data_IF_934205551230
#
_entry.id   IF_934205551230
#
_cell.length_a   1.000
_cell.length_b   1.000
_cell.length_c   1.000
_cell.angle_alpha   90.00
_cell.angle_beta   90.00
_cell.angle_gamma   90.00
#
_symmetry.space_group_name_H-M   'P 1'
#
loop_
_entity.id
_entity.type
_entity.pdbx_description
1 polymer ?
#
# COMPACT_ATOMS: atom_id res chain seq x y z
N UNK A 1 3.76 -5.17 -2.42
CA UNK A 1 4.59 -4.71 -3.60
C UNK A 1 6.02 -4.56 -2.84
N UNK A 2 5.58 -3.10 -2.27
CA UNK A 2 7.25 -2.49 -2.49
C UNK A 2 7.91 -2.95 -0.98
N UNK A 3 7.41 -3.83 -0.20
CA UNK A 3 8.25 -3.92 0.64
C UNK A 3 8.88 -5.53 1.03
N UNK A 4 8.61 -6.17 -0.20
CA UNK A 4 8.97 -7.54 -0.31
C UNK A 4 9.57 -7.70 -2.11
N UNK A 5 10.14 -8.89 -2.68
CA UNK A 5 10.54 -9.42 -3.52
C UNK A 5 9.28 -9.85 -3.98
N UNK A 6 8.83 -9.87 -5.08
CA UNK A 6 7.76 -10.46 -6.19
C UNK A 6 8.32 -11.29 -7.17
N UNK A 7 8.15 -12.60 -7.18
CA UNK A 7 8.70 -13.17 -8.52
C UNK A 7 7.39 -13.83 -9.01
N UNK A 8 6.87 -13.62 -10.09
CA UNK A 8 5.41 -14.13 -10.30
C UNK A 8 6.00 -15.59 -10.87
N UNK A 9 6.97 -15.90 -11.20
CA UNK A 9 6.98 -17.18 -11.72
C UNK A 9 6.89 -18.23 -10.31
N UNK A 10 7.69 -17.81 -9.03
CA UNK A 10 7.62 -18.64 -8.33
C UNK A 10 6.56 -18.85 -7.26
N UNK A 11 5.50 -17.57 -7.33
CA UNK A 11 4.54 -17.71 -6.88
C UNK A 11 3.40 -18.24 -8.40
N UNK A 12 3.70 -18.73 -9.22
CA UNK A 12 2.77 -19.49 -9.90
C UNK A 12 1.59 -18.89 -10.62
N UNK A 13 1.47 -16.76 -10.39
CA UNK A 13 -0.03 -16.86 -10.11
C UNK A 13 -0.16 -16.59 -11.49
N UNK A 14 -1.41 -16.45 -11.84
CA UNK A 14 -1.97 -15.99 -12.85
C UNK A 14 -2.21 -15.23 -13.66
N UNK A 15 -2.60 -13.94 -12.76
CA UNK A 15 -2.90 -12.16 -13.18
C UNK A 15 -1.84 -12.02 -11.64
N UNK A 16 -1.34 -10.94 -11.99
CA UNK A 16 -0.98 -9.95 -10.78
C UNK A 16 -1.11 -8.39 -11.03
N UNK A 17 -1.79 -7.63 -10.06
CA UNK A 17 -1.67 -6.18 -10.76
C UNK A 17 -1.02 -5.32 -9.35
N UNK A 18 -0.73 -4.26 -9.63
CA UNK A 18 -0.34 -2.92 -8.65
C UNK A 18 -0.54 -1.87 -9.41
N UNK A 19 -0.29 -1.33 -8.42
CA UNK A 19 -0.17 0.56 -8.88
C UNK A 19 1.13 0.86 -8.80
N UNK A 20 1.63 2.18 -9.48
CA UNK A 20 2.91 2.72 -9.14
C UNK A 20 2.99 3.59 -8.47
N UNK A 21 2.24 4.25 -7.72
CA UNK A 21 2.53 5.33 -7.06
C UNK A 21 2.38 4.40 -5.37
N UNK A 22 1.93 3.48 -4.98
CA UNK A 22 2.49 2.48 -3.97
C UNK A 22 3.82 1.65 -4.53
N UNK A 23 4.30 2.02 -4.86
CA UNK A 23 6.04 1.49 -5.08
C UNK A 23 7.11 2.24 -5.55
N UNK A 24 7.07 3.61 -4.80
CA UNK A 24 7.95 4.83 -4.95
C UNK A 24 7.83 5.63 -6.22
N UNK A 25 6.60 4.77 -7.31
CA UNK A 25 6.97 5.45 -8.69
C UNK A 25 5.45 6.56 -8.73
N UNK A 26 5.27 7.24 -9.91
CA UNK A 26 4.24 8.02 -9.93
C UNK A 26 2.56 7.50 -10.17
N UNK A 27 2.07 8.57 -9.73
CA UNK A 27 0.10 8.43 -10.29
C UNK A 27 -0.15 8.21 -11.11
N UNK A 28 -0.93 7.40 -11.90
CA UNK A 28 -1.58 7.51 -13.19
C UNK A 28 -0.75 6.45 -13.74
N UNK A 29 -0.36 5.40 -13.22
CA UNK A 29 0.66 4.48 -13.89
C UNK A 29 0.34 2.86 -12.62
N UNK A 30 0.45 1.54 -13.92
CA UNK A 30 0.22 0.56 -13.02
C UNK A 30 0.36 -0.74 -13.68
N UNK A 31 0.79 -1.48 -13.52
CA UNK A 31 1.04 -2.95 -13.90
C UNK A 31 0.12 -3.74 -14.07
N UNK A 32 -0.18 -4.59 -15.09
CA UNK A 32 -1.37 -5.46 -14.84
C UNK A 32 -0.28 -6.93 -15.74
N UNK A 33 0.37 -7.67 -14.93
CA UNK A 33 1.07 -8.74 -15.24
C UNK A 33 -0.02 -10.51 -15.72
N UNK A 34 0.35 -10.63 -16.72
CA UNK A 34 -0.74 -12.41 -16.98
C UNK A 34 -0.02 -13.46 -17.61
N UNK A 35 -0.29 -14.42 -17.41
CA UNK A 35 0.20 -15.89 -18.43
C UNK A 35 -0.46 -15.22 -19.73
N UNK A 36 0.34 -15.26 -20.82
CA UNK A 36 -0.05 -15.01 -21.89
C UNK A 36 -0.97 -16.11 -22.51
N UNK A 37 -0.83 -17.06 -22.66
CA UNK A 37 -2.38 -18.21 -23.05
C UNK A 37 -3.85 -17.43 -22.22
N UNK A 38 -3.47 -16.92 -21.27
CA UNK A 38 -4.88 -16.50 -20.12
C UNK A 38 -5.01 -15.02 -20.61
N UNK A 39 -4.01 -14.08 -21.33
CA UNK A 39 -4.38 -12.52 -21.65
C UNK A 39 -4.65 -12.70 -23.02
N UNK A 40 -4.33 -13.76 -23.49
CA UNK A 40 -4.77 -13.99 -25.30
C UNK A 40 -6.37 -14.04 -25.31
N UNK A 41 -7.01 -14.68 -24.27
CA UNK A 41 -8.76 -15.25 -24.00
C UNK A 41 -9.28 -13.98 -23.56
N UNK A 42 -8.81 -12.85 -23.19
CA UNK A 42 -9.39 -12.07 -22.44
C UNK A 42 -9.74 -10.75 -23.11
N UNK A 43 -10.59 -10.23 -23.96
CA UNK A 43 -10.82 -8.96 -24.45
C UNK A 43 -10.59 -7.87 -24.10
N UNK A 44 -9.96 -7.20 -24.85
CA UNK A 44 -9.61 -5.47 -24.50
C UNK A 44 -10.90 -4.75 -23.79
N UNK A 45 -11.09 -3.87 -22.97
CA UNK A 45 -11.88 -3.54 -22.21
C UNK A 45 -12.18 -1.91 -23.21
N UNK A 46 -10.63 -1.46 -23.76
CA UNK A 46 -10.69 0.06 -24.88
C UNK A 46 -10.18 -0.45 -25.79
N UNK A 47 -10.43 0.22 -26.39
CA UNK A 47 -10.21 0.57 -28.37
C UNK A 47 -9.74 1.63 -28.51
N UNK A 48 -8.84 1.98 -29.06
CA UNK A 48 -8.48 3.63 -29.70
C UNK A 48 -6.78 3.60 -30.52
N UNK A 49 -6.85 4.34 -30.76
CA UNK A 49 -5.87 4.70 -31.37
C UNK A 49 -4.69 4.38 -32.79
N UNK A 50 -5.20 2.87 -32.91
CA UNK A 50 -5.24 2.12 -34.40
C UNK A 50 -4.02 1.48 -33.56
N UNK A 51 -3.89 1.14 -32.14
CA UNK A 51 -2.91 0.55 -31.70
C UNK A 51 -2.88 -0.54 -31.22
N UNK A 52 -4.08 -0.97 -30.61
CA UNK A 52 -4.64 -1.96 -30.06
C UNK A 52 -5.81 -3.37 -30.85
N UNK A 53 -6.18 -2.09 -31.95
CA UNK A 53 -7.49 -2.71 -32.68
C UNK A 53 -7.34 -2.18 -33.95
N UNK A 54 -7.66 -2.59 -35.15
CA UNK A 54 -7.83 -2.16 -36.53
C UNK A 54 -9.27 -2.59 -36.64
N UNK A 55 -9.78 -1.76 -37.56
CA UNK A 55 -11.53 -1.87 -38.34
C UNK A 55 -11.35 -1.85 -39.57
N UNK A 56 -11.65 -2.78 -40.20
CA UNK A 56 -12.12 -2.90 -41.68
C UNK A 56 -13.37 -2.08 -41.91
N UNK A 57 -13.67 -1.89 -43.28
CA UNK A 57 -15.24 -1.61 -44.03
C UNK A 57 -16.34 -2.30 -43.83
N UNK A 58 -15.90 -3.33 -43.20
CA UNK A 58 -17.57 -3.98 -42.96
C UNK A 58 -17.56 -4.32 -41.37
N UNK A 59 -16.83 -3.45 -40.49
CA UNK A 59 -16.87 -3.34 -38.77
C UNK A 59 -15.97 -4.27 -38.33
N UNK A 60 -15.54 -5.03 -38.99
CA UNK A 60 -14.49 -6.09 -38.00
C UNK A 60 -13.77 -5.43 -37.46
N UNK A 61 -13.31 -6.24 -36.09
CA UNK A 61 -12.19 -5.58 -35.39
C UNK A 61 -11.37 -6.41 -34.95
N UNK A 62 -10.03 -6.23 -35.83
CA UNK A 62 -8.44 -6.84 -36.02
C UNK A 62 -7.91 -6.65 -34.54
N UNK A 63 -8.06 -7.60 -33.59
CA UNK A 63 -6.75 -7.10 -32.35
C UNK A 63 -5.55 -7.23 -32.68
N UNK A 64 -4.55 -6.64 -32.40
CA UNK A 64 -2.94 -6.72 -32.26
C UNK A 64 -2.52 -8.02 -31.36
N UNK A 65 -1.16 -8.31 -31.67
CA UNK A 65 -0.47 -8.79 -30.85
C UNK A 65 -0.05 -8.64 -29.58
N UNK A 66 -0.33 -9.18 -28.07
CA UNK A 66 0.62 -8.86 -27.04
C UNK A 66 1.48 -8.29 -27.21
N UNK A 67 1.91 -7.47 -26.17
CA UNK A 67 0.95 -6.56 -25.35
C UNK A 67 0.37 -5.65 -25.53
N UNK A 68 0.13 -5.18 -27.16
CA UNK A 68 -0.28 -3.99 -27.59
C UNK A 68 -2.03 -4.11 -27.44
N UNK A 69 -2.52 -5.21 -27.84
CA UNK A 69 -4.10 -5.32 -27.56
C UNK A 69 -4.03 -4.90 -26.68
N UNK A 70 -3.53 -5.24 -25.76
CA UNK A 70 -3.79 -4.40 -23.83
C UNK A 70 -4.07 -2.42 -23.90
N UNK A 71 -3.13 -2.49 -24.85
CA UNK A 71 -2.67 -1.05 -24.53
C UNK A 71 -3.10 0.26 -25.44
N UNK A 72 -4.80 0.42 -25.50
CA UNK A 72 -5.48 1.38 -26.50
C UNK A 72 -4.87 2.97 -26.44
N UNK A 73 -4.64 3.40 -27.43
CA UNK A 73 -4.58 4.89 -27.54
C UNK A 73 -2.91 5.09 -27.30
N UNK A 74 -2.57 6.34 -26.89
CA UNK A 74 -1.12 7.20 -26.60
C UNK A 74 -1.00 6.47 -25.19
N UNK A 75 0.20 5.66 -24.49
CA UNK A 75 0.37 5.13 -23.13
C UNK A 75 1.01 6.34 -22.64
N UNK A 76 1.00 6.83 -21.20
CA UNK A 76 1.65 7.20 -20.14
C UNK A 76 2.78 6.99 -20.00
N UNK A 77 3.78 7.47 -21.45
CA UNK A 77 5.16 7.14 -21.38
C UNK A 77 6.18 7.09 -20.26
N UNK A 78 5.65 8.91 -19.82
CA UNK A 78 6.38 9.73 -18.84
C UNK A 78 6.59 8.59 -17.31
N UNK A 79 5.12 8.02 -16.97
CA UNK A 79 4.79 7.41 -16.26
C UNK A 79 5.26 6.14 -15.94
N UNK A 80 5.64 5.52 -17.08
CA UNK A 80 5.97 4.13 -17.25
C UNK A 80 7.94 4.07 -17.13
N UNK A 81 8.67 5.51 -17.49
CA UNK A 81 9.97 5.39 -17.26
C UNK A 81 10.29 5.64 -15.70
N UNK A 82 8.79 6.86 -15.22
CA UNK A 82 8.97 7.15 -13.81
C UNK A 82 9.00 5.71 -12.80
N UNK A 83 8.17 4.95 -13.44
CA UNK A 83 7.80 3.49 -12.50
C UNK A 83 8.85 2.61 -12.69
N UNK A 84 9.88 2.29 -14.08
CA UNK A 84 11.01 1.65 -13.84
C UNK A 84 12.12 2.03 -13.28
N UNK A 85 11.77 3.63 -13.08
CA UNK A 85 13.23 4.08 -12.37
C UNK A 85 12.81 3.93 -10.39
N UNK A 86 11.85 3.84 -10.13
CA UNK A 86 10.97 3.13 -8.75
C UNK A 86 11.64 1.82 -8.76
N UNK A 87 11.38 1.00 -9.65
CA UNK A 87 11.66 -0.35 -9.63
C UNK A 87 13.05 -0.76 -9.38
N UNK A 88 14.08 0.15 -10.44
CA UNK A 88 15.78 -0.09 -10.13
C UNK A 88 16.14 0.22 -8.70
N UNK A 89 15.20 1.56 -8.04
CA UNK A 89 15.68 2.21 -7.14
C UNK A 89 15.36 1.06 -6.08
N UNK A 90 14.80 0.36 -5.77
CA UNK A 90 13.90 -0.68 -4.95
C UNK A 90 14.95 -2.01 -5.18
N UNK A 91 15.15 -2.22 -5.88
CA UNK A 91 15.91 -2.84 -6.96
C UNK A 91 17.58 -3.02 -5.49
N UNK A 92 17.98 -1.61 -5.91
CA UNK A 92 19.04 -1.20 -5.71
C UNK A 92 19.53 -1.12 -4.08
N UNK A 93 18.50 -0.46 -3.01
CA UNK A 93 18.81 -0.82 -2.11
C UNK A 93 18.17 -2.21 -1.40
N UNK A 94 17.85 -3.00 -2.01
CA UNK A 94 17.36 -4.74 -1.60
C UNK A 94 16.15 -4.92 -1.07
N UNK A 95 15.56 -5.66 -1.01
CA UNK A 95 14.18 -5.80 -0.35
C UNK A 95 14.34 -6.77 0.78
N UNK A 96 15.21 -7.21 0.79
CA UNK A 96 15.39 -8.14 2.05
C UNK A 96 16.15 -7.29 3.09
N UNK A 97 17.14 -5.66 2.86
CA UNK A 97 17.30 -5.02 3.90
C UNK A 97 15.88 -3.92 4.24
N UNK A 98 15.64 -3.87 3.05
CA UNK A 98 13.82 -3.11 3.20
C UNK A 98 13.07 -4.16 4.60
N UNK A 99 12.79 -5.31 4.34
CA UNK A 99 12.27 -5.72 5.47
C UNK A 99 12.66 -6.64 6.76
N UNK A 100 14.02 -6.11 6.70
CA UNK A 100 14.73 -6.03 7.84
C UNK A 100 14.32 -4.67 8.69
N UNK A 101 14.26 -3.96 8.42
CA UNK A 101 14.27 -2.55 8.60
C UNK A 101 12.93 -2.54 8.99
N UNK A 102 12.41 -2.61 8.34
CA UNK A 102 10.75 -2.72 8.86
C UNK A 102 10.45 -3.47 10.15
N UNK A 103 11.19 -5.06 9.90
CA UNK A 103 10.60 -5.46 11.06
C UNK A 103 11.68 -5.06 12.29
N UNK A 104 12.81 -4.70 12.43
CA UNK A 104 13.17 -4.08 13.36
C UNK A 104 12.64 -3.05 14.06
N UNK A 105 11.98 -1.41 12.94
CA UNK A 105 11.39 -0.45 13.70
C UNK A 105 10.09 -1.19 13.94
N UNK A 106 9.13 -2.28 13.56
CA UNK A 106 8.26 -2.86 14.07
C UNK A 106 8.60 -3.20 15.67
N UNK A 107 9.27 -3.94 15.76
CA UNK A 107 9.49 -4.55 17.20
C UNK A 107 9.40 -3.58 17.86
N UNK A 108 9.75 -2.39 17.67
CA UNK A 108 10.36 -1.45 18.87
C UNK A 108 9.00 -0.80 18.94
N UNK A 109 8.28 -0.64 18.17
CA UNK A 109 7.23 -0.01 18.27
C UNK A 109 5.79 -1.11 18.63
N UNK A 110 5.75 -1.74 18.88
CA UNK A 110 4.84 -3.22 19.49
C UNK A 110 5.78 -3.14 20.91
N UNK A 111 6.57 -2.89 21.17
CA UNK A 111 7.12 -3.20 22.61
C UNK A 111 6.96 -2.49 23.09
N UNK A 112 7.05 -0.81 22.21
CA UNK A 112 6.88 0.27 23.24
C UNK A 112 5.21 0.46 23.09
N UNK A 113 4.12 0.30 22.47
CA UNK A 113 3.04 0.24 21.98
C UNK A 113 2.32 -0.49 23.68
N UNK A 114 2.92 -2.08 23.82
CA UNK A 114 2.83 -2.74 25.04
C UNK A 114 3.06 -1.97 26.33
N UNK A 115 3.96 -1.83 26.26
CA UNK A 115 4.28 -1.35 27.72
C UNK A 115 3.54 0.22 28.04
N UNK A 116 3.05 0.71 27.17
CA UNK A 116 2.12 2.00 27.05
C UNK A 116 1.20 1.39 27.99
N UNK A 117 0.50 0.18 27.95
CA UNK A 117 -0.70 -0.21 28.33
C UNK A 117 -2.07 -0.06 27.83
N UNK A 118 -2.25 0.90 27.54
CA UNK A 118 -3.90 1.51 27.04
C UNK A 118 -3.74 0.91 25.22
N UNK A 119 -2.98 0.76 24.52
CA UNK A 119 -2.99 0.08 23.26
C UNK A 119 -3.88 -1.23 22.88
N UNK A 120 -4.67 -1.71 22.12
CA UNK A 120 -5.33 -3.01 21.86
C UNK A 120 -4.54 -2.53 20.14
N UNK A 121 -3.62 -4.19 20.52
CA UNK A 121 -2.90 -4.35 19.14
C UNK A 121 -3.92 -5.80 18.30
N UNK A 122 -4.09 -5.74 16.78
CA UNK A 122 -4.86 -6.53 15.74
C UNK A 122 -4.10 -7.36 15.14
N UNK A 123 -2.48 -7.07 14.93
CA UNK A 123 -1.91 -7.29 13.68
C UNK A 123 -0.27 -8.21 14.33
N UNK A 124 -0.21 -8.24 15.73
CA UNK A 124 0.89 -8.33 16.94
C UNK A 124 2.52 -9.17 15.94
N UNK A 125 1.19 -10.42 15.68
CA UNK A 125 2.75 -11.27 14.86
C UNK A 125 2.87 -11.20 13.29
N UNK A 126 2.19 -9.96 12.43
CA UNK A 126 2.38 -9.87 11.12
C UNK A 126 4.12 -9.10 10.87
N UNK A 127 4.33 -9.63 9.71
CA UNK A 127 5.29 -10.09 9.11
C UNK A 127 5.11 -8.94 8.30
N UNK A 128 5.25 -7.29 8.79
CA UNK A 128 4.75 -6.75 7.63
C UNK A 128 5.19 -5.13 8.66
N UNK A 129 5.24 -3.94 7.57
CA UNK A 129 5.73 -2.50 7.98
C UNK A 129 4.52 -2.22 8.53
N UNK A 130 2.99 -2.88 8.80
CA UNK A 130 2.04 -2.05 9.34
C UNK A 130 1.53 -2.53 10.18
N UNK A 131 1.33 -1.31 11.59
CA UNK A 131 0.53 -2.05 12.49
C UNK A 131 -0.50 -0.82 12.65
N UNK A 132 -1.58 -2.00 13.16
CA UNK A 132 -3.00 -2.16 13.60
C UNK A 132 -3.28 -1.88 14.76
N UNK A 133 -3.58 -0.57 15.50
CA UNK A 133 -4.03 -0.54 17.12
C UNK A 133 -5.25 0.05 16.90
N UNK A 134 -5.34 0.29 18.00
CA UNK A 134 -6.75 1.31 19.09
C UNK A 134 -6.05 1.43 20.54
N UNK A 135 -6.49 2.68 21.10
CA UNK A 135 -5.88 3.12 22.04
C UNK A 135 -7.52 2.95 22.43
N UNK A 136 -7.51 2.13 24.18
CA UNK A 136 -8.66 1.93 24.96
C UNK A 136 -9.47 2.87 24.93
N UNK A 137 -10.68 3.03 25.00
CA UNK A 137 -11.82 3.84 25.12
C UNK A 137 -11.61 5.32 24.08
N UNK A 138 -10.68 5.64 23.04
CA UNK A 138 -10.53 6.57 22.32
C UNK A 138 -11.29 6.10 20.87
N UNK A 139 -12.25 6.78 20.46
CA UNK A 139 -12.45 6.95 18.99
C UNK A 139 -11.08 6.59 18.09
N UNK A 140 -10.64 5.69 16.96
CA UNK A 140 -9.59 5.93 16.30
C UNK A 140 -9.43 7.20 15.47
N UNK A 141 -10.46 7.54 14.90
CA UNK A 141 -10.30 8.97 14.47
C UNK A 141 -10.18 10.07 15.26
N UNK A 142 -10.34 10.19 17.04
CA UNK A 142 -9.98 11.26 17.94
C UNK A 142 -8.39 10.83 17.96
N UNK A 143 -8.06 9.51 17.98
CA UNK A 143 -6.49 8.91 18.37
C UNK A 143 -5.92 9.66 17.30
N UNK A 144 -6.44 9.48 15.42
CA UNK A 144 -5.62 10.12 14.50
C UNK A 144 -5.25 11.55 14.40
N UNK A 145 -6.30 12.52 14.91
CA UNK A 145 -6.20 13.88 14.99
C UNK A 145 -5.46 14.13 16.37
N UNK A 146 -5.31 13.43 17.03
CA UNK A 146 -4.32 14.05 18.51
C UNK A 146 -2.86 13.52 18.06
N UNK A 147 -2.71 12.04 17.66
CA UNK A 147 -1.26 12.55 17.21
C UNK A 147 -1.07 13.51 15.61
N UNK A 148 -1.33 13.24 14.92
CA UNK A 148 -1.49 14.40 13.85
C UNK A 148 -0.96 15.87 14.61
N UNK A 149 -1.70 16.28 15.71
CA UNK A 149 -1.11 17.60 16.85
C UNK A 149 -0.09 17.49 17.23
N UNK A 150 0.47 15.99 17.27
CA UNK A 150 1.75 15.56 17.64
C UNK A 150 2.90 15.95 16.88
N UNK A 151 2.44 15.60 15.40
CA UNK A 151 3.27 15.47 14.37
C UNK A 151 3.41 14.26 14.08
N UNK A 152 2.68 13.60 14.25
CA UNK A 152 2.84 11.98 14.03
C UNK A 152 1.70 11.49 13.40
N UNK A 153 1.83 11.23 11.79
CA UNK A 153 0.52 10.79 10.90
C UNK A 153 0.55 9.64 10.95
N UNK A 154 -0.38 9.22 11.03
CA UNK A 154 -1.45 7.94 11.15
C UNK A 154 -2.76 7.53 10.35
N UNK A 155 -3.46 6.83 9.85
CA UNK A 155 -4.33 6.70 9.21
C UNK A 155 -5.60 5.96 10.32
N UNK A 156 -6.73 6.38 10.11
CA UNK A 156 -7.87 5.87 10.97
C UNK A 156 -9.39 5.35 9.96
N UNK A 157 -9.77 4.29 10.64
CA UNK A 157 -11.26 3.46 10.28
C UNK A 157 -11.05 2.29 9.40
N UNK A 158 -11.58 2.06 8.08
CA UNK A 158 -11.56 1.04 7.53
C UNK A 158 -10.50 0.35 6.86
N UNK A 159 -9.90 1.49 6.54
CA UNK A 159 -8.43 1.18 5.62
C UNK A 159 -8.48 0.49 4.56
N UNK A 160 -10.23 1.10 3.45
CA UNK A 160 -10.56 0.32 2.35
C UNK A 160 -10.77 -0.73 2.46
N UNK A 161 -10.92 -1.68 3.91
CA UNK A 161 -11.46 -3.18 4.06
C UNK A 161 -12.90 -3.12 4.64
N UNK A 162 -14.04 -2.74 4.33
CA UNK A 162 -15.35 -2.16 5.21
C UNK A 162 -15.91 -3.63 5.98
N UNK A 163 -15.12 -5.26 5.58
CA UNK A 163 -15.32 -6.11 6.56
C UNK A 163 -14.73 -6.27 7.34
N UNK A 164 -13.68 -6.01 7.84
CA UNK A 164 -12.57 -5.88 8.63
C UNK A 164 -13.40 -5.24 10.23
N UNK A 165 -13.43 -4.11 10.35
CA UNK A 165 -13.98 -3.65 11.42
C UNK A 165 -15.17 -4.51 12.15
N UNK A 166 -15.77 -5.58 11.15
CA UNK A 166 -16.80 -6.67 12.03
C UNK A 166 -15.95 -7.47 12.33
N UNK A 167 -15.20 -7.94 11.68
CA UNK A 167 -14.48 -9.13 12.20
C UNK A 167 -13.40 -8.75 13.21
N UNK A 168 -13.10 -8.00 13.04
CA UNK A 168 -12.58 -7.46 14.72
C UNK A 168 -12.89 -6.56 15.93
N UNK A 169 -14.58 -6.64 15.63
CA UNK A 169 -15.30 -6.37 16.61
C UNK A 169 -14.48 -4.72 17.20
N UNK A 170 -14.92 -3.97 16.04
CA UNK A 170 -14.16 -2.58 16.25
C UNK A 170 -14.96 -1.57 15.61
N UNK A 171 -15.06 -0.13 15.96
CA UNK A 171 -15.35 0.74 15.08
C UNK A 171 -14.58 1.17 13.93
N UNK A 172 -13.27 0.69 13.98
CA UNK A 172 -12.61 1.56 12.99
C UNK A 172 -11.45 0.55 13.73
N UNK A 173 -9.94 0.85 12.80
CA UNK A 173 -8.56 0.83 13.22
C UNK A 173 -7.53 2.12 13.29
N UNK A 174 -7.00 2.31 14.21
CA UNK A 174 -5.47 3.17 13.58
C UNK A 174 -4.69 2.56 13.25
N UNK A 175 -4.09 2.88 11.83
CA UNK A 175 -2.88 2.22 10.95
C UNK A 175 -1.92 2.92 11.35
N UNK A 176 -0.67 2.45 11.61
CA UNK A 176 0.72 3.23 11.50
C UNK A 176 1.40 2.35 10.21
N UNK A 177 2.07 2.87 9.19
CA UNK A 177 2.76 2.38 7.96
C UNK A 177 4.24 3.00 8.18
N UNK A 178 5.17 1.64 8.65
CA UNK A 178 6.30 2.21 8.59
C UNK A 178 7.02 1.34 7.18
N UNK A 179 7.76 2.69 6.45
CA UNK A 179 8.66 2.11 5.30
C UNK A 179 10.26 2.06 5.94
N UNK A 180 11.06 2.04 4.79
CA UNK A 180 12.30 2.03 4.14
C UNK A 180 12.87 3.32 4.89
N UNK A 181 12.26 4.73 5.27
CA UNK A 181 12.88 5.73 5.22
C UNK A 181 12.44 6.26 6.74
N UNK A 182 11.74 5.32 7.63
CA UNK A 182 11.28 5.89 8.79
C UNK A 182 12.33 5.58 9.74
N UNK A 183 12.59 6.14 10.88
CA UNK A 183 13.61 6.08 12.15
C UNK A 183 13.21 5.08 12.91
N UNK A 184 14.07 4.94 14.07
CA UNK A 184 13.75 5.11 15.59
C UNK A 184 13.41 5.95 16.13
N UNK A 185 13.63 7.39 16.08
CA UNK A 185 13.22 8.49 16.60
C UNK A 185 11.24 8.63 15.97
N UNK A 186 11.05 8.49 14.78
CA UNK A 186 9.90 7.97 14.71
C UNK A 186 8.69 7.11 15.01
N UNK A 187 9.40 6.21 15.77
CA UNK A 187 8.92 4.98 16.47
C UNK A 187 8.89 5.62 17.99
N UNK A 188 9.66 6.26 18.55
CA UNK A 188 9.90 6.90 19.66
C UNK A 188 8.78 7.46 19.62
N UNK A 189 8.90 8.96 19.23
CA UNK A 189 7.85 9.91 18.55
C UNK A 189 6.30 8.86 18.61
N UNK A 190 6.03 8.31 17.86
CA UNK A 190 4.40 7.54 17.92
C UNK A 190 4.41 7.26 18.95
N UNK A 191 5.35 6.04 19.91
CA UNK A 191 5.51 5.75 21.45
C UNK A 191 4.38 6.84 22.27
N UNK A 192 5.23 7.98 22.19
CA UNK A 192 5.33 9.08 23.16
C UNK A 192 3.81 9.38 22.85
N UNK A 193 3.65 9.62 21.71
CA UNK A 193 2.48 10.39 21.51
C UNK A 193 0.87 9.29 21.65
N UNK A 194 1.13 8.29 21.53
CA UNK A 194 -0.07 7.00 21.88
C UNK A 194 -0.14 7.11 23.29
N UNK A 195 1.00 7.05 24.39
CA UNK A 195 1.20 6.78 25.90
C UNK A 195 0.16 8.65 26.68
N UNK A 196 0.11 9.15 25.54
CA UNK A 196 -1.01 10.39 25.93
C UNK A 196 -2.78 10.57 25.17
N UNK A 197 -2.56 9.14 24.77
CA UNK A 197 -3.77 10.20 23.52
C UNK A 197 -4.89 9.85 23.94
N UNK A 198 -5.12 9.07 25.07
CA UNK A 198 -6.30 9.35 26.25
C UNK A 198 -6.58 10.99 26.39
N UNK A 199 -5.91 11.68 26.39
CA UNK A 199 -6.55 13.15 26.48
C UNK A 199 -6.44 14.08 25.26
N UNK A 200 -6.98 13.04 24.53
CA UNK A 200 -6.93 13.81 23.16
C UNK A 200 -7.90 14.73 23.10
N UNK A 201 -8.75 15.30 24.01
CA UNK A 201 -9.64 16.40 23.99
C UNK A 201 -8.93 17.90 24.10
N UNK A 202 -7.41 17.65 24.74
CA UNK A 202 -6.73 18.66 24.87
C UNK A 202 -6.04 18.89 23.66
N UNK A 203 -5.97 18.45 22.26
CA UNK A 203 -5.67 18.81 21.39
C UNK A 203 -6.94 19.56 20.69
N UNK A 204 -7.70 20.24 21.21
CA UNK A 204 -8.93 20.49 20.61
C UNK A 204 -8.96 22.28 21.23
N UNK A 205 -8.66 22.21 22.61
CA UNK A 205 -8.25 23.28 23.57
C UNK A 205 -7.52 24.36 23.78
N UNK A 206 -6.42 23.80 22.66
CA UNK A 206 -4.97 24.70 23.01
C UNK A 206 -4.65 24.52 21.70
#
# INVERSE_FOLDING_TARGET
>A
APHRKIDVKDLDVDFLAFSGHKRCGPTGIGILYGKKNLLEKISPTFYGGERNARFNSKGEVLLDDLPYRREAGTQNVAGALGLAKACEYLSSVGFDNIHEHERTLRKLAIEGLKKNGNAILYNEDADSGIITFNIKDVFPQDVASYLSSKGVFVRSGQHCAKILPEILKAPGTVRASIYRYNTEDDIKALVKACSTAEDFLDAFFH
#
